data_IF_834929993034
#
_entry.id   IF_834929993034
#
_cell.length_a   1.000
_cell.length_b   1.000
_cell.length_c   1.000
_cell.angle_alpha   90.00
_cell.angle_beta   90.00
_cell.angle_gamma   90.00
#
_symmetry.space_group_name_H-M   'P 1'
#
loop_
_entity.id
_entity.type
_entity.pdbx_description
1 polymer ?
#
# COMPACT_ATOMS: atom_id res chain seq x y z
N UNK A 1 18.75 5.53 8.39
CA UNK A 1 17.39 5.11 9.07
C UNK A 1 16.96 7.08 8.61
N UNK A 2 15.95 7.28 8.26
CA UNK A 2 15.50 8.67 8.10
C UNK A 2 14.23 9.01 8.66
N UNK A 3 13.84 10.17 9.04
CA UNK A 3 12.80 11.02 9.63
C UNK A 3 12.48 11.89 9.21
N UNK A 4 11.22 12.29 8.85
CA UNK A 4 10.31 12.85 7.90
C UNK A 4 9.34 13.58 8.71
N UNK A 5 9.09 14.27 8.77
CA UNK A 5 8.44 15.41 9.74
C UNK A 5 7.48 16.22 8.29
N UNK A 6 6.34 16.22 8.31
CA UNK A 6 5.39 16.88 7.40
C UNK A 6 4.39 16.81 7.87
N UNK A 7 4.70 18.88 8.42
CA UNK A 7 3.50 19.80 8.50
C UNK A 7 2.41 19.27 7.77
N UNK A 8 1.31 19.86 8.58
CA UNK A 8 -0.13 19.94 7.80
C UNK A 8 -0.19 20.96 6.50
N UNK A 9 -0.52 20.34 5.00
CA UNK A 9 -0.29 20.85 4.03
C UNK A 9 -1.49 21.95 4.00
N UNK A 10 -2.48 21.13 3.84
CA UNK A 10 -4.48 22.11 3.58
C UNK A 10 -5.14 21.38 5.05
N UNK A 11 -5.64 22.32 5.52
CA UNK A 11 -7.02 21.57 6.23
C UNK A 11 -7.94 22.45 6.38
N UNK A 12 -8.79 21.94 6.94
CA UNK A 12 -10.45 22.26 6.56
C UNK A 12 -11.16 22.02 7.38
N UNK A 13 -12.59 22.45 7.44
CA UNK A 13 -14.03 21.65 8.00
C UNK A 13 -14.81 22.18 7.63
N UNK A 14 -15.89 21.31 7.83
CA UNK A 14 -17.81 21.31 7.13
C UNK A 14 -18.58 21.22 8.59
N UNK A 15 -19.59 22.03 8.34
CA UNK A 15 -20.83 21.25 9.40
C UNK A 15 -22.23 22.07 8.51
N UNK A 16 -23.31 21.25 9.37
CA UNK A 16 -24.64 21.23 8.38
C UNK A 16 -25.36 22.53 8.78
N UNK A 17 -24.45 23.27 9.53
CA UNK A 17 -25.84 24.38 9.85
C UNK A 17 -25.45 25.55 9.20
N UNK A 18 -24.06 25.37 8.15
CA UNK A 18 -24.24 26.34 7.18
C UNK A 18 -23.31 25.63 6.12
N UNK A 19 -24.44 24.51 5.84
CA UNK A 19 -23.88 23.74 4.32
C UNK A 19 -22.80 23.90 3.53
N UNK A 20 -23.88 25.22 2.96
CA UNK A 20 -23.11 25.61 1.48
C UNK A 20 -21.81 26.62 1.67
N UNK A 21 -21.79 27.66 3.21
CA UNK A 21 -20.47 28.19 3.35
C UNK A 21 -19.37 27.36 2.98
N UNK A 22 -17.84 27.79 2.85
CA UNK A 22 -16.85 27.24 2.61
C UNK A 22 -16.24 27.61 4.26
N UNK A 23 -15.54 26.77 5.14
CA UNK A 23 -14.10 27.65 5.81
C UNK A 23 -12.82 27.86 5.15
N UNK A 24 -12.61 29.04 5.46
CA UNK A 24 -11.09 29.94 5.75
C UNK A 24 -10.18 29.66 6.15
N UNK A 25 -9.26 29.28 5.76
CA UNK A 25 -7.99 29.63 7.27
C UNK A 25 -8.30 29.49 8.39
N UNK A 26 -8.89 28.49 8.84
CA UNK A 26 -9.45 28.43 10.43
C UNK A 26 -8.08 28.19 11.16
N UNK A 27 -7.74 28.49 12.09
CA UNK A 27 -7.08 28.15 13.53
C UNK A 27 -7.32 27.00 14.41
N UNK A 28 -8.70 26.49 13.84
CA UNK A 28 -9.12 25.04 14.51
C UNK A 28 -9.96 24.18 13.71
N UNK A 29 -9.55 22.97 14.03
CA UNK A 29 -10.22 21.51 13.30
C UNK A 29 -11.45 21.27 14.38
N UNK A 30 -12.52 21.77 14.20
CA UNK A 30 -13.70 21.24 15.08
C UNK A 30 -14.31 19.69 14.81
N UNK A 31 -13.98 18.80 15.91
CA UNK A 31 -14.70 17.83 15.43
C UNK A 31 -15.73 17.17 16.55
N UNK A 32 -17.21 16.85 15.73
CA UNK A 32 -18.34 16.67 17.02
C UNK A 32 -19.62 16.71 16.64
N UNK A 33 -20.35 16.79 17.60
CA UNK A 33 -21.74 16.79 17.39
C UNK A 33 -21.83 17.51 18.65
N UNK A 34 -22.94 18.74 18.31
CA UNK A 34 -24.03 19.59 19.18
C UNK A 34 -25.23 19.39 18.85
N UNK A 35 -26.03 18.67 19.81
CA UNK A 35 -27.77 18.53 19.87
C UNK A 35 -28.14 20.52 20.28
N UNK A 36 -28.82 20.93 19.94
CA UNK A 36 -29.45 22.04 20.12
C UNK A 36 -30.92 21.81 20.22
N UNK A 37 -31.86 22.05 21.18
CA UNK A 37 -33.20 21.37 21.57
C UNK A 37 -33.89 20.98 20.52
N UNK A 38 -34.65 19.90 20.80
CA UNK A 38 -35.62 19.20 20.56
C UNK A 38 -35.19 18.74 19.17
N UNK A 39 -34.95 18.88 18.02
CA UNK A 39 -34.56 18.78 17.01
C UNK A 39 -33.33 19.34 15.57
N UNK A 40 -32.32 20.21 16.21
CA UNK A 40 -31.40 20.42 15.26
C UNK A 40 -30.22 19.57 15.82
N UNK A 41 -29.33 18.55 15.37
CA UNK A 41 -27.83 18.31 15.02
C UNK A 41 -27.08 19.17 14.08
N UNK A 42 -25.99 19.76 15.02
CA UNK A 42 -25.01 20.16 14.36
C UNK A 42 -23.97 19.41 13.87
N UNK A 43 -23.17 18.98 13.02
CA UNK A 43 -21.79 17.97 12.66
C UNK A 43 -20.92 18.97 12.17
N UNK A 44 -19.86 18.52 12.42
CA UNK A 44 -18.50 18.87 12.60
C UNK A 44 -17.55 18.04 12.10
N UNK A 45 -17.11 17.72 10.65
CA UNK A 45 -16.30 17.07 10.44
C UNK A 45 -15.22 18.17 9.82
N UNK A 46 -13.88 17.82 10.07
CA UNK A 46 -12.55 18.28 10.03
C UNK A 46 -11.72 17.81 8.68
N UNK A 47 -11.04 17.82 8.26
CA UNK A 47 -9.76 17.26 6.38
C UNK A 47 -8.35 17.63 6.67
N UNK A 48 -7.47 17.16 6.97
CA UNK A 48 -6.22 17.50 7.23
C UNK A 48 -5.19 16.75 5.91
N UNK A 49 -4.62 17.37 5.18
CA UNK A 49 -3.78 16.45 4.25
C UNK A 49 -2.40 16.74 4.38
N UNK A 50 -0.99 15.98 4.34
CA UNK A 50 0.44 15.86 4.40
C UNK A 50 0.83 15.93 3.03
N UNK A 51 1.54 16.57 2.14
CA UNK A 51 2.36 16.36 1.07
C UNK A 51 3.50 15.81 1.67
N UNK A 52 3.23 14.28 1.00
CA UNK A 52 4.64 13.08 1.30
C UNK A 52 5.65 13.26 0.27
N UNK A 53 6.21 14.54 -0.65
CA UNK A 53 6.98 14.28 -1.41
C UNK A 53 8.27 14.69 -0.27
N UNK A 54 9.28 14.51 -1.00
CA UNK A 54 10.60 13.91 -0.11
C UNK A 54 11.41 12.56 0.71
N UNK A 55 10.41 11.85 0.17
CA UNK A 55 10.51 10.16 0.43
C UNK A 55 10.73 9.70 -0.73
N UNK A 56 11.89 8.91 -0.59
CA UNK A 56 12.34 8.44 -2.05
C UNK A 56 11.51 6.96 -2.63
N UNK A 57 11.43 6.80 -3.37
CA UNK A 57 10.86 5.74 -4.05
C UNK A 57 11.56 4.08 -3.59
N UNK A 58 12.84 4.27 -2.81
CA UNK A 58 13.05 3.20 -3.00
C UNK A 58 13.11 2.97 -1.11
N UNK A 59 12.63 3.86 -0.57
CA UNK A 59 12.39 3.91 1.21
C UNK A 59 11.34 3.29 1.28
N UNK A 60 11.63 2.00 2.82
CA UNK A 60 10.88 1.33 3.24
C UNK A 60 9.97 2.07 4.87
N UNK A 61 9.00 2.19 4.35
CA UNK A 61 8.13 3.22 5.76
C UNK A 61 8.08 2.09 6.91
N UNK A 62 8.88 2.58 7.78
CA UNK A 62 8.96 1.43 8.52
C UNK A 62 7.75 2.02 9.70
N UNK A 63 7.60 2.63 10.55
CA UNK A 63 6.61 3.40 10.79
C UNK A 63 6.18 4.94 10.77
N UNK A 64 4.84 5.20 10.68
CA UNK A 64 3.81 6.62 10.59
C UNK A 64 3.08 6.68 12.37
N UNK A 65 3.59 8.29 12.51
CA UNK A 65 2.56 8.59 13.73
C UNK A 65 2.22 9.66 13.33
N UNK A 66 0.93 10.28 13.56
CA UNK A 66 0.28 11.39 13.24
C UNK A 66 -0.22 11.76 14.60
N UNK A 67 0.09 13.02 14.72
CA UNK A 67 0.46 13.92 16.18
C UNK A 67 -0.74 15.06 16.02
N UNK A 68 -1.61 14.84 16.66
CA UNK A 68 -2.93 16.16 16.75
C UNK A 68 -2.64 16.52 18.10
N UNK A 69 -2.64 18.05 18.12
CA UNK A 69 -2.93 18.57 19.48
C UNK A 69 -4.22 19.54 19.65
N UNK A 70 -4.61 18.82 20.82
CA UNK A 70 -5.99 19.73 21.20
C UNK A 70 -6.13 21.54 21.61
N UNK A 71 -6.70 22.10 20.90
CA UNK A 71 -7.30 23.84 21.98
C UNK A 71 -7.49 23.86 23.32
N UNK A 72 -6.82 24.94 24.27
CA UNK A 72 -7.43 24.96 25.57
C UNK A 72 -8.79 25.88 25.82
N UNK A 73 -9.84 25.52 26.71
CA UNK A 73 -10.23 24.32 26.69
C UNK A 73 -9.91 23.50 25.40
N UNK A 74 -10.04 22.14 25.28
CA UNK A 74 -10.58 21.27 24.71
C UNK A 74 -11.65 20.95 23.74
N UNK A 75 -13.16 21.08 24.28
CA UNK A 75 -14.12 21.12 23.66
C UNK A 75 -14.95 22.35 24.29
N UNK A 76 -16.19 21.77 23.61
CA UNK A 76 -17.16 22.66 23.95
C UNK A 76 -18.59 21.36 24.51
N UNK A 77 -19.31 21.52 25.40
CA UNK A 77 -20.64 20.45 25.71
C UNK A 77 -19.85 19.20 26.12
N UNK A 78 -20.64 17.67 25.91
CA UNK A 78 -19.76 16.23 26.28
C UNK A 78 -18.87 16.05 25.54
N UNK A 79 -17.58 16.11 25.73
CA UNK A 79 -16.60 15.55 24.41
C UNK A 79 -17.16 13.92 23.94
N UNK A 80 -17.06 13.98 22.91
CA UNK A 80 -16.90 12.48 22.33
C UNK A 80 -15.62 11.42 22.89
N UNK A 81 -16.41 10.37 23.01
CA UNK A 81 -14.95 9.47 23.50
C UNK A 81 -14.23 8.80 22.75
N UNK A 82 -14.57 9.27 21.07
CA UNK A 82 -13.38 9.40 20.38
C UNK A 82 -13.39 9.52 19.27
N UNK A 83 -12.78 9.76 18.47
CA UNK A 83 -12.61 10.38 17.07
C UNK A 83 -12.07 9.62 15.72
N UNK A 84 -12.90 9.41 15.15
CA UNK A 84 -12.34 8.42 13.72
C UNK A 84 -11.92 9.31 12.68
N UNK A 85 -10.86 8.83 12.50
CA UNK A 85 -9.81 9.44 11.50
C UNK A 85 -9.77 8.31 9.99
N UNK A 86 -10.16 9.08 8.97
CA UNK A 86 -10.44 8.13 7.72
C UNK A 86 -10.16 8.62 6.20
N UNK A 87 -9.39 7.55 5.72
CA UNK A 87 -8.77 8.33 4.65
C UNK A 87 -9.95 8.72 3.48
N UNK A 88 -9.53 9.74 3.05
CA UNK A 88 -10.27 10.19 1.68
C UNK A 88 -10.26 9.71 0.56
N UNK A 89 -10.68 9.76 -0.20
CA UNK A 89 -11.38 9.18 -1.81
C UNK A 89 -10.82 10.06 -3.00
N UNK A 90 -11.48 11.27 -2.02
CA UNK A 90 -11.45 12.55 -2.95
C UNK A 90 -10.66 13.76 -2.34
N UNK A 91 -9.99 14.80 -3.23
CA UNK A 91 -9.29 15.54 -2.82
C UNK A 91 -10.60 17.03 -2.38
N UNK A 92 -9.75 18.00 -1.03
CA UNK A 92 -10.25 18.91 -0.90
C UNK A 92 -9.65 20.34 -0.95
N UNK A 93 -10.11 21.32 -0.76
CA UNK A 93 -9.46 22.44 -0.74
C UNK A 93 -9.78 23.58 0.42
N UNK A 94 -9.02 24.26 0.97
CA UNK A 94 -9.60 25.36 2.28
C UNK A 94 -10.50 26.40 1.24
N UNK A 95 -10.99 26.70 1.49
CA UNK A 95 -12.09 27.80 1.08
C UNK A 95 -13.53 27.59 0.23
N UNK A 96 -13.16 25.93 -0.24
CA UNK A 96 -13.79 25.96 -1.19
C UNK A 96 -14.77 24.23 -1.07
N UNK A 97 -14.01 23.85 -0.28
CA UNK A 97 -15.09 22.76 0.24
C UNK A 97 -15.96 22.82 1.42
N UNK A 98 -17.14 22.78 1.52
CA UNK A 98 -18.07 22.89 2.02
C UNK A 98 -18.76 21.62 2.66
N UNK A 99 -20.02 21.70 3.48
CA UNK A 99 -20.88 20.17 3.65
C UNK A 99 -21.15 20.19 2.11
N UNK A 100 -22.12 20.36 1.90
CA UNK A 100 -22.56 20.11 0.62
C UNK A 100 -21.76 19.46 -0.60
N UNK A 101 -20.11 19.71 -0.71
CA UNK A 101 -19.23 19.06 -1.64
C UNK A 101 -18.10 18.30 -1.36
N UNK A 102 -18.11 18.23 0.37
CA UNK A 102 -17.61 17.43 1.14
C UNK A 102 -17.13 15.93 0.26
N UNK A 103 -15.49 15.80 0.68
CA UNK A 103 -14.87 15.01 0.01
C UNK A 103 -15.20 13.00 0.16
N UNK A 104 -15.50 12.51 -0.34
CA UNK A 104 -15.88 11.07 -0.28
C UNK A 104 -14.95 10.59 0.97
N UNK A 105 -14.81 9.61 1.35
CA UNK A 105 -14.55 8.73 2.70
C UNK A 105 -14.54 7.08 1.84
N UNK A 106 -13.30 6.77 1.94
CA UNK A 106 -12.98 5.11 1.88
C UNK A 106 -13.31 4.58 3.23
N UNK A 107 -14.46 3.85 3.32
CA UNK A 107 -15.03 3.41 4.78
C UNK A 107 -14.30 1.71 5.46
N UNK A 108 -13.59 1.35 4.59
CA UNK A 108 -12.62 0.27 5.19
C UNK A 108 -11.44 0.42 5.42
N UNK A 109 -10.79 1.87 5.52
CA UNK A 109 -9.71 2.53 5.62
C UNK A 109 -9.73 3.73 6.95
N UNK A 110 -9.86 3.22 8.25
CA UNK A 110 -10.36 4.18 9.07
C UNK A 110 -9.58 3.48 11.29
N UNK A 111 -9.59 4.40 11.67
CA UNK A 111 -8.69 4.17 12.77
C UNK A 111 -9.62 4.82 14.01
N UNK A 112 -10.03 4.18 14.85
CA UNK A 112 -10.74 4.99 15.92
C UNK A 112 -9.86 5.20 16.83
N UNK A 113 -10.13 6.41 17.62
CA UNK A 113 -8.77 7.31 18.23
C UNK A 113 -9.86 7.45 19.64
N UNK A 114 -9.15 7.20 20.95
CA UNK A 114 -10.34 7.26 22.37
C UNK A 114 -9.50 8.77 22.95
N UNK A 115 -10.24 9.24 23.71
CA UNK A 115 -9.76 10.73 23.76
C UNK A 115 -10.12 10.74 25.20
N UNK A 116 -9.05 10.49 25.83
CA UNK A 116 -9.56 10.47 27.60
C UNK A 116 -9.49 12.12 28.39
N UNK A 117 -9.63 12.01 29.03
CA UNK A 117 -10.59 13.22 29.93
C UNK A 117 -8.26 14.06 30.71
N UNK A 118 -8.66 14.74 30.26
CA UNK A 118 -7.16 15.65 30.47
C UNK A 118 -6.52 15.50 29.58
N UNK A 119 -6.55 14.92 28.41
CA UNK A 119 -6.11 15.00 27.26
C UNK A 119 -5.35 16.19 26.57
N UNK A 120 -4.30 16.11 26.10
CA UNK A 120 -3.91 17.53 25.31
C UNK A 120 -3.09 17.09 24.03
N UNK A 121 -3.07 16.39 23.74
CA UNK A 121 -2.35 15.42 22.29
C UNK A 121 -3.43 14.02 22.00
N UNK A 122 -3.25 13.83 20.89
CA UNK A 122 -3.55 12.55 20.28
C UNK A 122 -2.24 12.01 19.74
N UNK A 123 -1.49 10.49 19.42
CA UNK A 123 -0.76 10.26 19.16
C UNK A 123 -1.48 9.09 18.19
N UNK A 124 -1.31 8.68 16.98
CA UNK A 124 -1.79 7.88 16.49
C UNK A 124 -1.09 6.59 15.06
N UNK A 125 -0.70 5.86 15.29
CA UNK A 125 0.21 4.86 14.23
C UNK A 125 -0.99 4.77 13.18
N UNK A 126 -0.41 5.32 12.06
CA UNK A 126 -0.93 5.18 10.69
C UNK A 126 -0.14 4.86 9.72
N UNK A 127 0.52 3.91 10.00
CA UNK A 127 1.79 3.27 9.33
C UNK A 127 1.30 2.55 7.51
N UNK A 128 -0.17 2.17 7.72
CA UNK A 128 -0.48 1.15 6.78
C UNK A 128 -1.37 2.37 6.31
N UNK A 129 -2.07 3.46 6.77
CA UNK A 129 -2.30 4.48 5.47
C UNK A 129 -1.31 4.99 4.70
N UNK A 130 0.17 5.50 5.11
CA UNK A 130 1.34 5.92 4.41
C UNK A 130 1.63 5.23 3.42
N UNK A 131 1.68 4.06 4.06
CA UNK A 131 2.12 2.57 3.24
C UNK A 131 1.26 2.95 2.03
N UNK A 132 -0.22 2.39 2.46
CA UNK A 132 -1.34 2.12 0.89
C UNK A 132 -0.96 3.79 0.14
N UNK A 133 -0.69 4.86 0.47
CA UNK A 133 -0.30 5.95 -0.30
C UNK A 133 1.07 6.55 -1.27
N UNK A 134 2.03 5.77 -0.34
CA UNK A 134 3.49 5.65 -1.24
C UNK A 134 3.51 4.41 -2.52
N UNK A 135 2.72 3.25 -1.68
CA UNK A 135 3.41 2.16 -2.57
C UNK A 135 1.83 1.87 -3.41
N UNK A 136 1.16 3.12 -3.79
CA UNK A 136 0.20 3.20 -5.57
C UNK A 136 -0.95 2.52 -4.87
N UNK A 137 -0.87 2.11 -3.65
CA UNK A 137 -2.42 1.67 -3.38
C UNK A 137 -3.37 2.41 -3.70
N UNK A 138 -3.32 3.61 -3.12
CA UNK A 138 -4.92 4.54 -2.82
C UNK A 138 -3.60 6.07 -2.91
N UNK A 139 -4.35 7.14 -3.81
CA UNK A 139 -4.21 8.77 -3.49
C UNK A 139 -3.92 8.96 -2.66
N UNK A 140 -3.31 9.97 -2.24
CA UNK A 140 -3.55 10.67 -0.83
C UNK A 140 -3.94 11.83 -1.04
N UNK A 141 -5.16 11.86 -0.90
CA UNK A 141 -6.34 12.79 -0.63
C UNK A 141 -6.25 13.32 0.53
N UNK A 142 -5.62 13.13 2.00
CA UNK A 142 -5.61 13.30 3.35
C UNK A 142 -6.23 12.22 3.89
N UNK A 143 -6.77 12.88 5.36
CA UNK A 143 -7.88 12.34 6.37
C UNK A 143 -8.81 12.80 6.31
N UNK A 144 -10.06 12.79 6.79
CA UNK A 144 -11.10 12.98 7.44
C UNK A 144 -11.03 12.36 9.04
N UNK A 145 -11.18 13.67 9.80
CA UNK A 145 -11.69 13.64 11.35
C UNK A 145 -13.35 13.62 11.50
N UNK A 146 -13.54 12.19 12.03
CA UNK A 146 -15.08 12.29 12.26
C UNK A 146 -15.40 11.71 13.45
N UNK A 147 -16.82 12.68 14.27
CA UNK A 147 -17.06 11.89 15.27
C UNK A 147 -17.60 10.08 15.32
N UNK A 148 -17.62 9.98 16.79
CA UNK A 148 -18.02 8.29 16.45
C UNK A 148 -19.13 7.75 16.55
N UNK A 149 -20.15 8.75 17.35
CA UNK A 149 -21.24 8.78 17.43
C UNK A 149 -22.34 9.78 17.55
N UNK A 150 -23.62 8.97 17.54
CA UNK A 150 -25.09 10.21 17.62
C UNK A 150 -25.11 10.51 19.04
N UNK A 151 -24.50 9.91 20.08
CA UNK A 151 -24.98 10.48 21.29
C UNK A 151 -23.72 11.58 22.06
N UNK A 152 -22.79 11.50 21.38
CA UNK A 152 -21.89 13.03 21.71
C UNK A 152 -22.78 14.14 21.85
N UNK A 153 -22.68 14.78 22.69
CA UNK A 153 -22.82 16.25 22.43
C UNK A 153 -22.00 17.39 22.89
N UNK A 154 -21.23 17.22 21.94
CA UNK A 154 -20.02 18.14 21.69
C UNK A 154 -18.92 18.20 20.86
N UNK A 155 -17.98 19.28 21.09
CA UNK A 155 -17.35 19.32 19.25
C UNK A 155 -15.90 19.48 20.38
N UNK A 156 -14.83 18.74 19.70
CA UNK A 156 -13.25 18.52 20.53
C UNK A 156 -13.14 19.83 19.03
N UNK A 157 -11.84 20.46 19.75
CA UNK A 157 -11.36 21.34 18.88
C UNK A 157 -9.52 21.13 18.23
N UNK A 158 -8.79 20.52 17.55
CA UNK A 158 -8.13 20.60 17.01
C UNK A 158 -7.26 21.61 16.48
N UNK A 159 -5.98 22.15 16.83
CA UNK A 159 -5.34 23.58 16.35
C UNK A 159 -4.93 22.47 14.67
N UNK A 160 -5.75 24.03 13.94
CA UNK A 160 -5.12 23.57 12.68
C UNK A 160 -3.64 23.66 12.17
N UNK A 161 -3.54 24.26 10.70
CA UNK A 161 -2.32 24.46 9.86
C UNK A 161 -2.43 26.19 10.03
N UNK A 162 -3.47 26.77 10.41
CA UNK A 162 -3.76 28.34 10.33
C UNK A 162 -2.90 29.06 11.66
N UNK A 163 -2.73 28.01 12.66
CA UNK A 163 -2.47 27.93 13.97
C UNK A 163 -0.85 28.86 14.58
N UNK A 164 -1.28 30.19 15.24
CA UNK A 164 0.10 31.17 15.45
C UNK A 164 1.39 30.05 15.87
N UNK A 165 1.07 28.89 16.88
CA UNK A 165 2.00 28.02 17.11
C UNK A 165 2.28 27.14 16.68
N UNK A 166 3.45 27.00 15.66
CA UNK A 166 3.42 26.48 14.34
C UNK A 166 4.14 24.76 15.19
N UNK A 167 4.10 25.08 16.68
CA UNK A 167 4.48 23.46 17.72
C UNK A 167 3.19 22.60 17.34
N UNK A 168 1.56 23.25 17.74
CA UNK A 168 0.93 22.99 17.93
C UNK A 168 -0.18 22.51 16.90
N UNK A 169 0.24 22.49 15.83
CA UNK A 169 -0.29 22.32 14.05
C UNK A 169 0.03 20.95 14.53
N UNK A 170 -0.65 19.62 12.93
CA UNK A 170 -0.71 18.59 13.00
C UNK A 170 0.39 18.37 12.23
N UNK A 171 1.02 17.16 12.82
CA UNK A 171 2.29 16.46 12.45
C UNK A 171 2.34 14.85 11.97
N UNK A 172 2.37 15.00 10.78
CA UNK A 172 2.97 13.26 10.38
C UNK A 172 4.27 13.24 10.30
N UNK A 173 4.61 12.57 11.14
CA UNK A 173 6.20 11.97 11.45
C UNK A 173 6.39 10.59 10.53
N UNK A 174 7.25 10.17 9.74
CA UNK A 174 7.95 8.90 8.84
C UNK A 174 8.72 8.75 9.63
N UNK A 175 9.13 7.85 9.65
CA UNK A 175 10.14 6.93 9.76
C UNK A 175 10.44 5.77 8.74
N UNK A 176 11.62 5.54 7.58
CA UNK A 176 11.96 4.97 7.02
C UNK A 176 13.29 4.37 7.10
N UNK A 177 13.44 3.26 6.39
CA UNK A 177 14.61 2.70 6.15
C UNK A 177 14.92 3.14 4.94
N UNK A 178 15.96 3.63 4.75
CA UNK A 178 16.95 3.37 3.24
C UNK A 178 17.33 2.05 2.83
N UNK A 179 16.60 1.40 2.16
CA UNK A 179 16.62 0.40 1.41
C UNK A 179 17.96 0.59 0.54
N UNK A 180 19.18 0.17 1.71
CA UNK A 180 20.37 0.34 0.97
C UNK A 180 20.58 -1.12 0.32
N UNK A 181 19.40 -1.27 -0.59
CA UNK A 181 19.62 -2.13 -1.05
C UNK A 181 21.20 -1.98 -2.32
N UNK A 182 22.06 -2.23 -2.29
CA UNK A 182 22.96 -2.05 -3.53
C UNK A 182 22.48 -2.93 -4.70
N UNK A 183 22.47 -1.73 -5.66
CA UNK A 183 21.50 -1.36 -6.59
C UNK A 183 21.70 -2.40 -8.06
N UNK A 184 21.80 -3.68 -7.80
CA UNK A 184 21.35 -4.40 -7.88
C UNK A 184 19.79 -4.66 -7.26
N UNK A 185 18.69 -4.29 -8.72
CA UNK A 185 17.67 -4.84 -8.93
C UNK A 185 17.94 -6.35 -8.99
N UNK A 186 17.70 -7.28 -7.99
CA UNK A 186 18.21 -8.44 -7.90
C UNK A 186 16.97 -9.32 -8.62
N UNK A 187 17.84 -9.02 -10.47
CA UNK A 187 17.48 -9.48 -11.48
C UNK A 187 18.17 -10.84 -11.24
N UNK A 188 17.31 -11.66 -10.48
CA UNK A 188 17.92 -13.42 -10.30
C UNK A 188 18.20 -13.78 -11.96
N UNK A 189 19.18 -13.50 -12.48
CA UNK A 189 19.59 -14.27 -13.35
C UNK A 189 19.92 -15.84 -12.99
N UNK A 190 19.02 -16.82 -12.66
CA UNK A 190 19.48 -18.01 -12.55
C UNK A 190 20.06 -18.77 -14.23
N UNK A 191 21.33 -18.94 -13.97
CA UNK A 191 21.52 -20.32 -14.85
C UNK A 191 21.49 -21.50 -14.73
N UNK A 192 21.51 -22.39 -15.17
CA UNK A 192 21.30 -24.02 -15.09
C UNK A 192 21.23 -24.89 -16.36
N UNK A 193 22.14 -25.86 -16.57
CA UNK A 193 22.73 -26.70 -17.70
C UNK A 193 22.06 -28.31 -16.98
N UNK A 194 21.60 -28.68 -17.87
CA UNK A 194 21.31 -30.24 -17.59
C UNK A 194 21.66 -30.97 -18.57
N UNK A 195 21.66 -32.32 -18.56
CA UNK A 195 21.57 -33.19 -19.21
C UNK A 195 20.34 -33.77 -19.16
N UNK A 196 19.91 -34.54 -20.46
CA UNK A 196 18.35 -34.78 -20.81
C UNK A 196 18.53 -36.14 -21.13
N UNK A 197 17.99 -37.07 -20.58
CA UNK A 197 17.59 -38.85 -21.08
C UNK A 197 16.46 -38.70 -21.31
N UNK A 198 16.21 -40.19 -21.99
CA UNK A 198 14.90 -40.52 -21.54
C UNK A 198 13.44 -40.51 -20.88
N UNK A 199 14.17 -41.19 -19.45
CA UNK A 199 13.41 -40.52 -18.40
C UNK A 199 13.17 -39.02 -18.07
N UNK A 200 12.17 -38.46 -17.52
CA UNK A 200 11.66 -37.13 -17.20
C UNK A 200 12.98 -36.57 -15.95
N UNK A 201 13.51 -35.64 -16.38
CA UNK A 201 14.62 -34.49 -15.58
C UNK A 201 13.96 -33.52 -15.16
N UNK A 202 14.17 -32.35 -14.10
CA UNK A 202 13.74 -31.46 -13.73
C UNK A 202 14.99 -30.17 -13.87
N UNK A 203 14.13 -29.10 -13.98
CA UNK A 203 15.53 -28.23 -12.95
C UNK A 203 15.07 -28.03 -11.55
N UNK A 204 16.03 -26.77 -11.09
CA UNK A 204 15.97 -26.78 -10.13
C UNK A 204 14.44 -25.71 -9.87
N UNK A 205 13.75 -26.18 -8.71
CA UNK A 205 12.19 -25.58 -8.29
C UNK A 205 12.72 -24.05 -7.74
N UNK A 206 12.32 -23.02 -8.33
CA UNK A 206 12.43 -21.61 -8.00
C UNK A 206 11.27 -21.02 -7.16
N UNK A 207 11.42 -20.35 -6.17
CA UNK A 207 10.25 -19.69 -5.70
C UNK A 207 10.64 -18.16 -6.07
N UNK A 208 9.35 -18.11 -6.28
CA UNK A 208 8.53 -16.52 -7.38
C UNK A 208 7.60 -15.90 -6.95
N UNK A 209 7.47 -15.82 -5.80
CA UNK A 209 6.68 -15.06 -5.21
C UNK A 209 6.80 -13.65 -5.01
N UNK A 210 7.87 -13.39 -5.23
CA UNK A 210 8.50 -11.88 -5.05
C UNK A 210 8.26 -11.46 -6.17
N UNK A 211 8.33 -11.72 -7.63
CA UNK A 211 8.37 -11.27 -8.85
C UNK A 211 7.01 -10.72 -8.96
N UNK A 212 6.88 -9.80 -9.68
CA UNK A 212 5.57 -9.00 -10.29
C UNK A 212 5.36 -9.83 -11.75
N UNK A 213 6.97 -10.14 -12.65
CA UNK A 213 7.18 -10.71 -13.71
C UNK A 213 7.97 -11.54 -13.82
N UNK A 214 7.48 -12.78 -14.39
CA UNK A 214 8.84 -13.92 -14.66
C UNK A 214 8.98 -14.32 -16.02
N UNK A 215 9.86 -14.93 -16.38
CA UNK A 215 10.25 -15.99 -17.73
C UNK A 215 11.21 -16.89 -16.95
N UNK A 216 11.28 -18.11 -17.72
CA UNK A 216 11.77 -19.16 -17.77
C UNK A 216 12.15 -19.00 -19.37
N UNK A 217 13.47 -18.74 -19.68
CA UNK A 217 14.08 -19.19 -21.15
C UNK A 217 14.91 -20.53 -21.00
N UNK A 218 14.51 -21.30 -22.16
CA UNK A 218 15.49 -22.24 -22.46
C UNK A 218 15.66 -22.98 -23.59
N UNK A 219 17.31 -23.56 -23.66
CA UNK A 219 17.67 -23.48 -25.30
C UNK A 219 18.33 -24.93 -24.87
N UNK A 220 18.23 -25.57 -26.11
CA UNK A 220 18.73 -26.66 -26.81
C UNK A 220 19.88 -26.50 -26.87
N UNK A 221 20.85 -27.12 -26.42
CA UNK A 221 22.53 -26.89 -26.62
C UNK A 221 23.01 -28.33 -26.91
N UNK A 222 22.43 -28.80 -26.65
CA UNK A 222 22.25 -30.50 -27.52
C UNK A 222 22.52 -30.72 -28.99
N UNK A 223 22.37 -32.17 -29.46
CA UNK A 223 22.41 -32.09 -30.72
C UNK A 223 21.34 -33.34 -30.99
N UNK A 224 19.87 -33.31 -30.01
CA UNK A 224 19.24 -34.28 -29.72
C UNK A 224 18.02 -33.10 -29.80
N UNK A 225 16.90 -33.68 -30.24
CA UNK A 225 15.33 -32.90 -29.81
C UNK A 225 15.03 -33.20 -28.39
N UNK A 226 14.48 -32.59 -27.57
CA UNK A 226 14.21 -32.09 -26.57
C UNK A 226 12.74 -31.45 -25.95
N UNK A 227 11.84 -32.57 -25.37
CA UNK A 227 10.63 -32.06 -25.17
C UNK A 227 10.57 -31.38 -23.44
N UNK A 228 10.12 -30.11 -23.49
CA UNK A 228 10.25 -29.43 -22.44
C UNK A 228 8.49 -28.61 -22.04
N UNK A 229 8.26 -29.06 -20.73
CA UNK A 229 7.10 -28.23 -20.31
C UNK A 229 7.46 -27.78 -18.75
N UNK A 230 6.46 -26.20 -18.75
CA UNK A 230 6.68 -25.90 -17.71
C UNK A 230 5.71 -26.54 -16.22
N UNK A 231 5.81 -26.73 -15.20
CA UNK A 231 5.60 -26.92 -14.04
C UNK A 231 5.58 -25.79 -12.97
N UNK A 232 4.11 -25.90 -12.09
CA UNK A 232 4.04 -24.68 -11.11
C UNK A 232 3.91 -25.48 -10.12
N UNK A 233 3.97 -24.93 -8.64
CA UNK A 233 3.46 -25.39 -7.39
C UNK A 233 3.54 -24.18 -6.38
N UNK A 234 2.16 -24.37 -5.46
CA UNK A 234 1.89 -23.95 -4.33
C UNK A 234 3.13 -24.26 -3.29
N UNK A 235 3.40 -25.60 -3.33
CA UNK A 235 4.26 -25.71 -1.78
C UNK A 235 5.59 -26.67 -2.25
N UNK A 236 5.80 -26.65 -3.52
CA UNK A 236 7.38 -27.13 -3.82
C UNK A 236 7.48 -28.48 -3.67
N UNK A 237 6.05 -29.27 -3.77
CA UNK A 237 5.90 -30.76 -3.45
C UNK A 237 5.24 -31.21 -4.34
N UNK A 238 3.79 -30.65 -4.89
CA UNK A 238 2.76 -30.87 -5.82
C UNK A 238 2.99 -29.76 -6.78
N UNK A 239 3.52 -30.29 -8.28
CA UNK A 239 3.88 -29.41 -8.82
C UNK A 239 2.67 -29.97 -10.54
N UNK A 240 2.39 -28.97 -10.95
CA UNK A 240 0.79 -29.09 -11.98
C UNK A 240 2.01 -29.09 -13.30
N UNK A 241 1.53 -29.69 -14.35
CA UNK A 241 2.00 -29.48 -15.64
C UNK A 241 1.50 -28.16 -16.49
N UNK A 242 2.25 -27.62 -16.83
CA UNK A 242 1.08 -26.56 -17.78
C UNK A 242 1.40 -27.19 -19.25
N UNK A 243 0.16 -26.63 -20.32
CA UNK A 243 0.64 -27.52 -21.34
C UNK A 243 0.86 -25.99 -22.64
N UNK A 244 1.06 -25.79 -23.27
CA UNK A 244 1.76 -27.19 -24.37
C UNK A 244 2.95 -27.56 -23.78
N UNK A 245 3.39 -29.11 -24.05
CA UNK A 245 4.40 -29.60 -24.11
C UNK A 245 5.18 -28.72 -25.28
N UNK A 246 6.52 -28.75 -25.81
CA UNK A 246 7.08 -28.25 -26.32
C UNK A 246 8.89 -29.22 -26.87
N UNK A 247 8.74 -29.57 -28.16
CA UNK A 247 9.44 -29.76 -28.76
C UNK A 247 10.89 -28.82 -29.27
N UNK A 248 11.99 -28.96 -28.55
CA UNK A 248 12.98 -27.80 -29.13
C UNK A 248 13.84 -28.79 -29.68
N UNK A 249 13.99 -28.43 -30.80
CA UNK A 249 15.06 -28.88 -31.83
C UNK A 249 16.53 -28.40 -31.32
N UNK A 250 17.80 -28.69 -32.09
CA UNK A 250 18.95 -28.48 -31.74
C UNK A 250 19.22 -26.93 -31.55
N UNK A 251 19.97 -25.95 -31.32
CA UNK A 251 19.79 -24.69 -31.23
C UNK A 251 19.11 -23.67 -30.99
N UNK A 252 17.90 -24.12 -30.57
CA UNK A 252 16.60 -23.83 -30.43
C UNK A 252 16.28 -23.18 -29.17
N UNK A 253 15.82 -21.86 -28.94
CA UNK A 253 15.24 -21.31 -27.57
C UNK A 253 13.96 -21.27 -27.08
N UNK A 254 13.30 -20.95 -26.48
CA UNK A 254 11.91 -20.73 -26.29
C UNK A 254 11.83 -20.22 -25.03
N UNK A 255 10.98 -18.99 -25.04
CA UNK A 255 11.15 -18.39 -24.00
C UNK A 255 8.85 -18.99 -23.02
N UNK A 256 9.12 -19.50 -21.65
CA UNK A 256 7.99 -19.92 -21.21
C UNK A 256 7.77 -18.98 -19.97
N UNK A 257 6.45 -18.62 -20.06
CA UNK A 257 5.71 -17.81 -19.04
C UNK A 257 4.25 -18.95 -18.42
N UNK A 258 4.18 -18.32 -17.13
CA UNK A 258 3.18 -19.47 -16.33
C UNK A 258 2.10 -18.62 -16.59
N UNK A 259 1.18 -19.51 -17.16
CA UNK A 259 -0.23 -18.54 -17.20
C UNK A 259 -0.91 -18.68 -15.77
N UNK A 260 -0.07 -19.38 -14.97
CA UNK A 260 -0.85 -19.31 -13.11
C UNK A 260 0.11 -18.70 -12.47
N UNK A 261 -0.86 -17.92 -11.37
CA UNK A 261 -0.17 -17.56 -10.09
C UNK A 261 0.36 -18.50 -8.70
N UNK A 262 1.42 -19.11 -9.37
CA UNK A 262 1.92 -20.10 -8.23
C UNK A 262 3.19 -20.02 -7.21
N UNK A 263 3.32 -20.10 -6.34
CA UNK A 263 5.03 -19.66 -5.37
C UNK A 263 6.10 -20.29 -5.70
N UNK A 264 6.31 -21.19 -6.65
CA UNK A 264 7.19 -22.32 -7.33
C UNK A 264 6.63 -22.64 -8.58
N UNK A 265 8.13 -22.49 -9.28
CA UNK A 265 7.98 -22.70 -10.69
C UNK A 265 9.47 -23.58 -10.86
N UNK A 266 9.23 -24.34 -12.02
CA UNK A 266 10.11 -25.50 -12.76
C UNK A 266 10.14 -25.74 -14.12
N UNK A 267 11.04 -26.49 -14.67
CA UNK A 267 10.77 -27.35 -16.02
C UNK A 267 11.00 -29.15 -15.95
N UNK A 268 10.41 -29.58 -16.57
CA UNK A 268 10.19 -30.82 -16.49
C UNK A 268 10.50 -31.36 -17.95
N UNK A 269 11.61 -31.55 -18.29
CA UNK A 269 12.71 -32.30 -20.20
C UNK A 269 13.08 -33.37 -20.03
N UNK A 270 12.88 -34.01 -20.97
CA UNK A 270 13.14 -35.49 -21.80
C UNK A 270 13.40 -35.68 -23.02
N UNK A 271 13.97 -36.55 -23.16
CA UNK A 271 13.71 -36.90 -24.88
C UNK A 271 12.40 -37.22 -25.26
N UNK A 272 12.28 -37.60 -26.50
CA UNK A 272 11.15 -38.20 -27.41
C UNK A 272 11.75 -39.76 -27.52
N UNK A 273 10.35 -40.34 -27.75
CA UNK A 273 10.76 -42.10 -27.62
C UNK A 273 11.52 -42.10 -28.79
N UNK A 274 11.47 -41.38 -29.85
CA UNK A 274 12.45 -41.72 -31.17
C UNK A 274 13.73 -41.37 -30.66
N UNK A 275 14.11 -40.26 -30.01
CA UNK A 275 15.68 -40.30 -29.49
C UNK A 275 16.81 -41.30 -29.14
N UNK A 276 17.80 -40.78 -29.25
CA UNK A 276 18.61 -42.26 -27.82
C UNK A 276 19.74 -41.60 -27.81
N UNK A 277 20.91 -41.69 -26.69
CA UNK A 277 21.60 -41.29 -25.92
C UNK A 277 21.07 -40.39 -24.73
N UNK A 278 22.11 -39.06 -25.12
CA UNK A 278 21.72 -38.04 -24.14
C UNK A 278 21.48 -36.34 -25.41
N UNK A 279 20.75 -35.69 -24.58
CA UNK A 279 21.14 -33.91 -24.66
C UNK A 279 20.71 -33.19 -23.67
N UNK A 280 21.18 -32.23 -24.22
CA UNK A 280 21.79 -30.92 -23.27
C UNK A 280 20.80 -29.92 -23.47
N UNK A 281 20.24 -29.17 -22.24
CA UNK A 281 19.46 -27.95 -22.39
C UNK A 281 20.27 -26.83 -21.03
N UNK A 282 20.16 -25.56 -21.48
CA UNK A 282 20.30 -24.67 -20.99
C UNK A 282 19.30 -23.55 -20.14
N UNK A 283 19.39 -23.24 -19.17
CA UNK A 283 18.03 -22.38 -18.80
C UNK A 283 18.49 -21.32 -18.33
N UNK A 284 17.51 -20.32 -18.33
CA UNK A 284 17.88 -19.02 -17.59
C UNK A 284 16.15 -18.59 -16.62
N UNK A 285 16.44 -17.94 -16.10
CA UNK A 285 15.39 -17.70 -14.95
C UNK A 285 15.36 -16.08 -15.34
N UNK A 286 14.20 -15.18 -15.52
CA UNK A 286 14.43 -13.65 -15.53
C UNK A 286 13.17 -12.76 -15.04
N UNK A 287 13.40 -12.52 -13.78
CA UNK A 287 12.63 -11.94 -13.17
C UNK A 287 12.77 -10.63 -12.86
N UNK A 288 11.38 -9.67 -12.38
CA UNK A 288 11.41 -8.24 -12.27
C UNK A 288 10.63 -8.63 -10.82
N UNK A 289 11.23 -7.65 -10.10
CA UNK A 289 10.48 -7.85 -8.44
C UNK A 289 9.69 -6.36 -8.92
#
# INVERSE_FOLDING_TARGET
MSIYNFPVQQDTFVYNNNAAKPQCRSQYLPVGKISDSFFRNTYFISYIFFDLKGIEDKEVVTSAALRLNLFSPPFVGTPPEAVVIQMLAEPFRDCQTNFLNRPTIIPKMKKIVPIRVGCQKVELNITNFVKCWLYGGIINHGLALLPISNCSNGVLFFHGKNCHDKRKQPLLTVKTLSHDIPNTINKLNLEEVHPVAKQDSYSSAVEIWDYSTYSLIVKNIGHKNILVKLQCSPDNKNFIDEEPEIELYPGMSQVMVSNFFTRYVRLKFRLPSQETGQGLVKIWLQGRQ
#
